data_IF_754887430734
#
_entry.id   IF_754887430734
#
_cell.length_a   1.000
_cell.length_b   1.000
_cell.length_c   1.000
_cell.angle_alpha   90.00
_cell.angle_beta   90.00
_cell.angle_gamma   90.00
#
_symmetry.space_group_name_H-M   'P 1'
#
loop_
_entity.id
_entity.type
_entity.pdbx_description
1 polymer ?
#
# COMPACT_ATOMS: atom_id res chain seq x y z
N UNK A 1 -2.56 23.31 8.54
CA UNK A 1 -3.02 21.86 7.92
C UNK A 1 -2.86 20.83 9.04
N UNK A 2 -3.86 20.07 8.81
CA UNK A 2 -4.24 19.01 9.85
C UNK A 2 -2.83 18.06 9.97
N UNK A 3 -1.55 18.05 9.59
CA UNK A 3 -0.41 17.58 9.21
C UNK A 3 0.52 18.66 9.95
N UNK A 4 0.60 19.97 9.87
CA UNK A 4 1.69 20.89 10.22
C UNK A 4 2.50 20.29 11.36
N UNK A 5 3.68 20.14 11.44
CA UNK A 5 5.02 20.43 12.01
C UNK A 5 6.00 21.63 12.28
N UNK A 6 5.72 22.44 13.33
CA UNK A 6 6.36 23.43 13.54
C UNK A 6 7.79 22.76 13.52
N UNK A 7 8.16 21.88 13.40
CA UNK A 7 9.78 21.33 13.90
C UNK A 7 10.12 20.91 12.27
N UNK A 8 9.53 20.67 11.41
CA UNK A 8 9.56 20.92 10.02
C UNK A 8 10.59 22.13 9.49
N UNK A 9 11.69 21.78 8.87
CA UNK A 9 12.27 22.99 8.08
C UNK A 9 11.70 22.67 6.41
N UNK A 10 12.60 23.74 5.90
CA UNK A 10 12.97 23.29 4.44
C UNK A 10 13.96 23.27 4.03
N UNK A 11 14.89 22.91 4.60
CA UNK A 11 16.34 22.96 4.29
C UNK A 11 16.57 21.50 4.73
N UNK A 12 15.53 21.07 5.85
CA UNK A 12 15.96 19.63 6.15
C UNK A 12 14.18 18.92 7.13
N UNK A 13 13.61 18.88 5.80
CA UNK A 13 12.66 18.11 5.47
C UNK A 13 12.09 17.11 5.93
N UNK A 14 11.58 16.63 7.37
CA UNK A 14 11.03 15.28 7.74
C UNK A 14 9.99 14.48 6.79
N UNK A 15 9.28 15.21 6.47
CA UNK A 15 7.82 14.73 5.91
C UNK A 15 8.52 14.88 4.00
N UNK A 16 8.24 13.95 3.61
CA UNK A 16 8.38 14.00 2.27
C UNK A 16 6.89 12.96 1.24
N UNK A 17 6.75 14.33 0.51
CA UNK A 17 5.10 13.72 -0.37
C UNK A 17 5.38 13.25 -1.82
N UNK A 18 4.92 12.35 -2.51
CA UNK A 18 4.91 11.78 -3.54
C UNK A 18 3.63 12.22 -4.42
N UNK A 19 4.06 12.46 -5.70
CA UNK A 19 2.76 12.68 -6.76
C UNK A 19 2.46 11.21 -7.48
N UNK A 20 0.70 11.26 -7.33
CA UNK A 20 0.69 9.71 -7.83
C UNK A 20 -0.43 10.05 -8.79
N UNK A 21 -0.33 9.45 -10.13
CA UNK A 21 -1.79 9.18 -10.87
C UNK A 21 -2.69 7.93 -11.10
N UNK A 22 -3.81 8.63 -11.02
CA UNK A 22 -4.60 6.99 -11.49
C UNK A 22 -3.88 6.19 -12.78
N UNK A 23 -3.85 5.18 -12.92
CA UNK A 23 -3.72 4.35 -13.78
C UNK A 23 -4.91 3.36 -14.07
N UNK A 24 -5.84 2.77 -13.09
CA UNK A 24 -6.65 1.94 -13.56
C UNK A 24 -7.67 1.72 -12.35
N UNK A 25 -8.93 1.41 -12.47
CA UNK A 25 -10.00 1.34 -11.54
C UNK A 25 -9.92 -0.21 -11.44
N UNK A 26 -10.46 -0.56 -10.13
CA UNK A 26 -10.62 -2.44 -10.11
C UNK A 26 -11.54 -2.42 -9.38
N UNK A 27 -12.63 -3.45 -8.84
CA UNK A 27 -13.36 -4.09 -8.27
C UNK A 27 -12.19 -3.87 -6.63
N UNK A 28 -13.34 -4.17 -5.50
CA UNK A 28 -12.58 -3.49 -4.20
C UNK A 28 -12.17 -5.30 -3.90
N UNK A 29 -10.81 -5.05 -3.24
CA UNK A 29 -10.15 -6.21 -3.12
C UNK A 29 -10.35 -6.25 -1.55
N UNK A 30 -10.92 -6.23 -0.73
CA UNK A 30 -11.03 -6.32 1.03
C UNK A 30 -9.91 -6.95 1.45
N UNK A 31 -9.66 -6.15 2.51
CA UNK A 31 -8.40 -7.47 3.55
C UNK A 31 -8.62 -8.96 3.70
N UNK A 32 -10.19 -9.02 3.98
CA UNK A 32 -10.48 -10.53 4.63
C UNK A 32 -10.52 -11.37 2.66
N UNK A 33 -10.95 -11.31 2.11
CA UNK A 33 -10.55 -11.41 0.66
C UNK A 33 -8.69 -11.56 0.24
N UNK A 34 -8.06 -10.79 0.96
CA UNK A 34 -6.59 -11.13 0.24
C UNK A 34 -5.91 -12.17 1.67
N UNK A 35 -6.64 -12.20 2.75
CA UNK A 35 -6.20 -13.42 4.02
C UNK A 35 -6.34 -14.60 3.05
N UNK A 36 -7.63 -14.49 2.46
CA UNK A 36 -8.23 -15.98 1.66
C UNK A 36 -7.20 -16.39 0.80
N UNK A 37 -6.22 -15.60 0.25
CA UNK A 37 -4.94 -16.42 -0.67
C UNK A 37 -4.06 -16.67 0.00
N UNK A 38 -3.54 -17.71 0.01
CA UNK A 38 -2.15 -18.51 0.48
C UNK A 38 -1.23 -17.99 -0.02
N UNK A 39 -1.29 -17.39 -1.64
CA UNK A 39 -0.15 -16.32 -2.14
C UNK A 39 0.38 -15.28 -1.69
N UNK A 40 -0.41 -14.89 -0.80
CA UNK A 40 -0.36 -13.69 -0.23
C UNK A 40 -0.28 -13.04 1.41
N UNK A 41 0.24 -14.59 1.92
CA UNK A 41 0.49 -14.90 3.21
C UNK A 41 1.57 -13.77 3.63
N UNK A 42 2.09 -13.22 2.87
CA UNK A 42 3.90 -12.87 2.93
C UNK A 42 3.52 -11.34 3.25
N UNK A 43 2.26 -10.50 2.81
CA UNK A 43 2.06 -9.63 2.49
C UNK A 43 2.34 -8.59 4.20
N UNK A 44 2.98 -7.76 3.73
CA UNK A 44 3.33 -7.01 5.43
C UNK A 44 1.77 -6.14 5.68
N UNK A 45 0.91 -5.81 4.98
CA UNK A 45 -0.38 -5.48 5.44
C UNK A 45 -1.34 -6.00 6.34
N UNK A 46 -1.14 -7.86 5.49
CA UNK A 46 -1.95 -8.40 6.52
C UNK A 46 -1.73 -8.84 8.45
N UNK A 47 -0.02 -8.61 8.32
CA UNK A 47 0.61 -8.95 9.67
C UNK A 47 -0.30 -8.34 10.80
N UNK A 48 -0.89 -9.18 11.89
CA UNK A 48 -1.07 -8.62 13.31
C UNK A 48 -0.27 -7.47 13.63
N UNK A 49 -0.74 -6.56 13.97
CA UNK A 49 -0.35 -5.34 14.25
C UNK A 49 0.42 -4.40 13.58
N UNK A 50 0.18 -4.43 12.36
CA UNK A 50 0.79 -3.37 11.46
C UNK A 50 0.21 -1.91 11.47
N UNK A 51 1.11 -1.36 11.55
CA UNK A 51 0.21 0.01 11.31
C UNK A 51 1.64 1.34 10.42
N UNK A 52 1.85 0.69 9.17
CA UNK A 52 2.47 1.06 8.26
C UNK A 52 1.32 1.70 7.30
N UNK A 53 1.34 2.66 7.06
CA UNK A 53 1.07 3.07 5.89
C UNK A 53 0.88 3.11 4.21
N UNK A 54 2.85 3.25 3.93
CA UNK A 54 3.56 2.55 3.23
C UNK A 54 4.17 1.27 3.39
N UNK A 55 3.61 0.07 2.32
CA UNK A 55 4.17 -0.99 2.77
C UNK A 55 4.85 -1.70 1.44
N UNK A 56 6.44 -2.06 1.52
CA UNK A 56 6.95 -2.79 0.13
C UNK A 56 5.75 -3.94 -0.40
N UNK A 57 5.39 -4.28 -1.56
CA UNK A 57 5.16 -5.33 -1.92
C UNK A 57 5.98 -6.50 -2.70
N UNK A 58 5.54 -7.97 -2.23
CA UNK A 58 6.47 -8.78 -3.16
C UNK A 58 6.21 -8.79 -4.82
N UNK A 59 7.08 -8.53 -5.59
CA UNK A 59 6.33 -8.73 -6.93
C UNK A 59 5.73 -9.86 -7.14
N UNK A 60 5.67 -11.04 -6.43
CA UNK A 60 4.81 -12.10 -6.76
C UNK A 60 3.47 -12.13 -6.18
N UNK A 61 3.28 -11.95 -5.32
CA UNK A 61 2.01 -10.44 -4.81
C UNK A 61 1.94 -9.83 -5.70
N UNK A 62 2.13 -8.96 -6.15
CA UNK A 62 1.68 -7.98 -6.84
C UNK A 62 0.98 -8.62 -8.35
N UNK A 63 1.68 -9.28 -8.92
CA UNK A 63 1.62 -10.22 -10.05
C UNK A 63 0.18 -11.40 -9.96
N UNK A 64 -0.19 -11.63 -8.35
CA UNK A 64 -1.11 -12.54 -8.05
C UNK A 64 -2.27 -11.90 -7.91
N UNK A 65 -2.11 -10.46 -7.35
CA UNK A 65 -3.62 -9.77 -6.96
C UNK A 65 -3.72 -9.00 -8.66
N UNK A 66 -3.15 -8.91 -9.72
CA UNK A 66 -3.09 -8.35 -10.64
C UNK A 66 -3.93 -9.23 -11.58
N UNK A 67 -3.67 -10.52 -11.78
CA UNK A 67 -4.51 -11.55 -12.07
C UNK A 67 -5.79 -11.91 -11.59
N UNK A 68 -5.75 -11.77 -10.47
CA UNK A 68 -7.22 -11.93 -9.22
C UNK A 68 -7.79 -10.67 -9.67
N UNK A 69 -7.73 -9.34 -10.01
CA UNK A 69 -8.50 -8.40 -10.47
C UNK A 69 -8.49 -8.26 -11.73
N UNK A 70 -8.12 -9.44 -12.73
CA UNK A 70 -8.43 -9.29 -14.47
C UNK A 70 -7.89 -8.39 -15.37
N UNK A 71 -7.01 -7.59 -13.83
CA UNK A 71 -6.08 -6.60 -14.95
C UNK A 71 -5.16 -6.79 -15.26
N UNK A 72 -5.10 -7.11 -16.10
CA UNK A 72 -4.06 -7.37 -17.45
C UNK A 72 -3.49 -6.24 -18.01
#
# INVERSE_FOLDING_TARGET
SKYYDAKASRENPRWLNIDVKLTRKTRLLSLKELRDHPELAGMRILRKGNRLSVTPVDPREWHFIIKLLGAA
#
